data_IF_355951675905
#
_entry.id   IF_355951675905
#
_cell.length_a   1.000
_cell.length_b   1.000
_cell.length_c   1.000
_cell.angle_alpha   90.00
_cell.angle_beta   90.00
_cell.angle_gamma   90.00
#
_symmetry.space_group_name_H-M   'P 1'
#
loop_
_entity.id
_entity.type
_entity.pdbx_description
1 polymer ?
#
# COMPACT_ATOMS: atom_id res chain seq x y z
N UNK A 1 -42.80 -41.87 77.38
CA UNK A 1 -43.33 -42.17 75.77
C UNK A 1 -43.64 -41.17 75.02
N UNK A 2 -42.69 -39.78 75.34
CA UNK A 2 -43.24 -38.95 74.46
C UNK A 2 -41.83 -38.21 74.22
N UNK A 3 -40.72 -38.78 74.33
CA UNK A 3 -39.45 -38.06 74.68
C UNK A 3 -38.50 -38.34 73.00
N UNK A 4 -38.96 -39.95 73.59
CA UNK A 4 -37.85 -40.49 72.38
C UNK A 4 -38.62 -40.65 70.49
N UNK A 5 -39.40 -40.31 70.90
CA UNK A 5 -40.22 -39.89 69.19
C UNK A 5 -39.41 -38.45 68.82
N UNK A 6 -39.27 -37.75 69.68
CA UNK A 6 -38.77 -36.32 69.15
C UNK A 6 -37.27 -35.90 68.75
N UNK A 7 -36.43 -37.20 69.00
CA UNK A 7 -34.69 -37.27 69.19
C UNK A 7 -34.59 -37.94 67.38
N UNK A 8 -35.53 -38.57 67.43
CA UNK A 8 -35.02 -39.82 65.67
C UNK A 8 -35.76 -39.08 64.86
N UNK A 9 -36.71 -38.24 64.42
CA UNK A 9 -37.00 -37.04 63.52
C UNK A 9 -36.06 -35.82 63.21
N UNK A 10 -35.16 -35.44 64.21
CA UNK A 10 -34.21 -34.28 64.01
C UNK A 10 -33.18 -35.18 63.33
N UNK A 11 -32.59 -36.35 63.15
CA UNK A 11 -31.81 -37.27 62.71
C UNK A 11 -31.98 -37.26 61.17
N UNK A 12 -33.71 -37.55 60.94
CA UNK A 12 -33.83 -37.78 59.83
C UNK A 12 -34.13 -36.45 58.69
N UNK A 13 -34.21 -35.29 59.45
CA UNK A 13 -33.90 -33.90 58.54
C UNK A 13 -32.87 -33.71 58.53
N UNK A 14 -31.54 -33.64 59.19
CA UNK A 14 -30.14 -33.26 59.05
C UNK A 14 -29.69 -34.35 57.76
N UNK A 15 -29.81 -35.73 57.58
CA UNK A 15 -29.53 -36.60 56.55
C UNK A 15 -30.50 -35.97 55.34
N UNK A 16 -30.64 -35.96 55.23
CA UNK A 16 -32.00 -35.28 54.18
C UNK A 16 -31.28 -34.16 53.03
N UNK A 17 -31.16 -33.25 54.22
CA UNK A 17 -30.30 -32.11 53.63
C UNK A 17 -28.89 -31.85 53.88
N UNK A 18 -27.89 -33.02 53.98
CA UNK A 18 -26.45 -33.38 53.61
C UNK A 18 -26.61 -33.81 52.42
N UNK A 19 -27.62 -34.81 51.78
CA UNK A 19 -27.55 -35.58 50.90
C UNK A 19 -27.62 -34.56 49.13
N UNK A 20 -28.97 -32.94 49.80
CA UNK A 20 -29.36 -32.03 48.89
C UNK A 20 -28.29 -31.13 48.32
N UNK A 21 -27.34 -30.92 49.12
CA UNK A 21 -25.98 -29.63 49.40
C UNK A 21 -25.53 -30.69 48.31
N UNK A 22 -25.09 -32.16 47.90
CA UNK A 22 -23.90 -32.82 46.82
C UNK A 22 -24.41 -31.85 45.55
N UNK A 23 -25.42 -31.80 45.25
CA UNK A 23 -25.65 -31.94 43.57
C UNK A 23 -25.80 -30.46 43.34
N UNK A 24 -25.72 -29.67 43.85
CA UNK A 24 -25.43 -27.86 42.93
C UNK A 24 -24.13 -27.09 43.00
N UNK A 25 -23.55 -27.66 42.54
CA UNK A 25 -22.24 -27.41 42.05
C UNK A 25 -21.49 -28.36 40.87
N UNK A 26 -22.78 -28.83 39.99
CA UNK A 26 -22.23 -28.63 38.04
C UNK A 26 -22.13 -27.52 37.80
N UNK A 27 -21.18 -26.39 37.65
CA UNK A 27 -20.91 -25.42 37.01
C UNK A 27 -21.04 -26.66 35.51
N UNK A 28 -22.10 -26.10 34.92
CA UNK A 28 -22.42 -26.27 33.20
C UNK A 28 -21.57 -25.52 32.68
N UNK A 29 -20.22 -25.04 32.65
CA UNK A 29 -19.60 -24.99 32.01
C UNK A 29 -20.11 -24.79 30.70
N UNK A 30 -20.53 -23.53 29.94
CA UNK A 30 -20.73 -24.10 28.12
C UNK A 30 -19.74 -24.44 27.73
N UNK A 31 -19.36 -25.62 27.22
CA UNK A 31 -18.56 -26.55 26.53
C UNK A 31 -18.63 -25.29 25.15
N UNK A 32 -17.56 -24.67 24.78
CA UNK A 32 -17.49 -23.76 23.71
C UNK A 32 -17.46 -25.42 22.14
N UNK A 33 -18.55 -25.31 22.13
CA UNK A 33 -19.01 -26.21 20.93
C UNK A 33 -17.25 -25.90 20.00
N UNK A 34 -16.32 -26.38 19.89
CA UNK A 34 -15.72 -26.05 18.85
C UNK A 34 -16.51 -26.77 17.52
N UNK A 35 -16.85 -26.02 16.85
CA UNK A 35 -17.56 -26.38 15.74
C UNK A 35 -16.24 -27.24 14.33
N UNK A 36 -16.41 -28.14 14.35
CA UNK A 36 -15.55 -28.86 13.88
C UNK A 36 -15.07 -27.84 11.98
N UNK A 37 -13.98 -27.79 12.04
CA UNK A 37 -13.11 -27.06 10.44
C UNK A 37 -14.26 -27.29 9.57
N UNK A 38 -14.82 -26.53 8.87
CA UNK A 38 -16.28 -26.63 7.75
C UNK A 38 -15.38 -26.33 6.59
N UNK A 39 -15.15 -26.97 5.32
CA UNK A 39 -14.76 -26.41 3.79
C UNK A 39 -15.94 -25.33 4.06
N UNK A 40 -14.32 -24.39 3.02
CA UNK A 40 -15.00 -23.31 2.88
C UNK A 40 -15.19 -22.54 0.75
N UNK A 41 -16.11 -22.73 0.47
CA UNK A 41 -16.54 -22.37 -0.60
C UNK A 41 -16.25 -21.38 -1.36
N UNK A 42 -15.70 -21.13 -2.64
CA UNK A 42 -15.47 -19.51 -3.17
C UNK A 42 -16.42 -18.73 -3.69
N UNK A 43 -16.34 -17.59 -2.99
CA UNK A 43 -17.20 -16.71 -2.72
C UNK A 43 -17.05 -15.41 -2.79
N UNK A 44 -17.89 -14.22 -3.16
CA UNK A 44 -17.49 -13.21 -2.71
C UNK A 44 -18.79 -12.00 -1.99
N UNK A 45 -18.78 -11.38 -1.41
CA UNK A 45 -19.67 -10.56 -0.78
C UNK A 45 -19.16 -9.52 -0.31
N UNK A 46 -20.09 -8.47 -0.15
CA UNK A 46 -19.83 -7.06 0.52
C UNK A 46 -19.94 -7.11 1.93
N UNK A 47 -18.95 -6.09 2.50
CA UNK A 47 -19.19 -5.78 3.77
C UNK A 47 -18.73 -3.85 4.19
N UNK A 48 -18.74 -3.65 5.31
CA UNK A 48 -18.12 -2.69 6.01
C UNK A 48 -17.69 -2.77 7.67
N UNK A 49 -16.93 -2.05 7.52
CA UNK A 49 -16.69 -1.71 8.73
C UNK A 49 -16.58 -0.15 10.12
N UNK A 50 -16.44 0.00 10.79
CA UNK A 50 -16.43 1.41 11.40
C UNK A 50 -14.92 1.24 11.64
N UNK A 51 -14.54 2.46 11.37
CA UNK A 51 -13.17 3.17 11.40
C UNK A 51 -13.16 3.85 12.88
N UNK A 52 -12.17 3.97 13.41
CA UNK A 52 -12.09 4.28 15.26
C UNK A 52 -12.87 5.64 15.31
N UNK A 53 -12.75 6.17 13.86
CA UNK A 53 -13.56 7.97 14.23
C UNK A 53 -14.96 8.01 13.63
N UNK A 54 -15.42 6.78 14.04
CA UNK A 54 -17.01 6.67 13.87
C UNK A 54 -17.21 6.09 11.77
N UNK A 55 -16.13 6.49 10.72
CA UNK A 55 -16.44 6.54 9.40
C UNK A 55 -16.79 5.25 9.07
N UNK A 56 -18.01 4.71 8.19
CA UNK A 56 -17.95 3.72 7.80
C UNK A 56 -16.74 3.49 6.38
N UNK A 57 -16.45 2.49 6.32
CA UNK A 57 -15.20 1.98 5.57
C UNK A 57 -16.37 0.54 4.49
N UNK A 58 -16.37 1.00 3.51
CA UNK A 58 -16.88 -0.18 2.64
C UNK A 58 -16.04 -1.03 2.04
N UNK A 59 -15.84 -2.46 1.61
CA UNK A 59 -15.57 -3.55 1.29
C UNK A 59 -15.90 -4.57 0.12
N UNK A 60 -15.49 -5.41 -0.01
CA UNK A 60 -15.46 -6.92 -0.92
C UNK A 60 -14.78 -8.12 -0.35
N UNK A 61 -15.15 -8.54 0.06
CA UNK A 61 -14.75 -10.14 0.70
C UNK A 61 -14.91 -11.08 -0.32
N UNK A 62 -13.54 -11.65 -0.86
CA UNK A 62 -13.42 -12.83 -1.41
C UNK A 62 -12.87 -13.53 -0.45
N UNK A 63 -13.81 -14.83 -0.15
CA UNK A 63 -13.36 -15.92 0.30
C UNK A 63 -12.89 -16.73 -0.62
N UNK A 64 -11.85 -17.51 -0.54
CA UNK A 64 -11.44 -18.39 -1.02
C UNK A 64 -11.98 -19.92 -0.52
N UNK A 65 -11.66 -21.10 -1.84
CA UNK A 65 -12.15 -22.41 -1.25
C UNK A 65 -11.04 -22.62 -0.33
N UNK A 66 -11.13 -23.38 0.70
CA UNK A 66 -10.50 -24.06 1.56
C UNK A 66 -10.58 -25.67 2.03
N UNK A 67 -9.87 -26.38 2.49
CA UNK A 67 -10.34 -27.37 2.94
C UNK A 67 -10.51 -27.59 4.62
N UNK A 68 -11.13 -28.35 5.29
CA UNK A 68 -11.79 -28.48 6.68
C UNK A 68 -10.17 -27.96 7.30
N UNK A 69 -10.19 -27.24 8.20
CA UNK A 69 -8.83 -26.94 8.78
C UNK A 69 -7.47 -26.15 8.06
N UNK A 70 -7.47 -26.13 6.90
CA UNK A 70 -7.06 -25.24 6.04
C UNK A 70 -7.13 -24.15 6.55
N UNK A 71 -5.45 -22.95 6.91
CA UNK A 71 -5.94 -21.51 6.90
C UNK A 71 -5.21 -20.58 5.43
N UNK A 72 -6.03 -19.09 5.70
CA UNK A 72 -5.35 -18.57 4.50
C UNK A 72 -4.77 -17.59 5.13
N UNK A 73 -3.53 -16.49 4.25
CA UNK A 73 -3.33 -15.47 4.57
C UNK A 73 -4.22 -14.03 4.16
N UNK A 74 -4.31 -13.08 4.03
CA UNK A 74 -5.27 -11.99 3.71
C UNK A 74 -4.37 -11.28 3.39
N UNK A 75 -4.86 -10.46 1.88
CA UNK A 75 -3.96 -9.72 1.25
C UNK A 75 -5.39 -7.99 0.93
N UNK A 76 -4.75 -7.38 1.33
CA UNK A 76 -5.95 -6.06 0.97
C UNK A 76 -5.22 -5.66 -0.38
N UNK A 77 -6.17 -5.29 -1.07
CA UNK A 77 -6.44 -4.63 -1.90
C UNK A 77 -6.87 -3.24 -2.47
N UNK A 78 -6.34 -2.00 -2.95
CA UNK A 78 -7.06 -1.08 -2.61
C UNK A 78 -6.47 -0.64 -3.98
N UNK A 79 -7.55 0.47 -4.42
CA UNK A 79 -7.41 1.50 -5.52
C UNK A 79 -6.48 2.91 -5.67
N UNK A 80 -6.03 3.29 -6.78
CA UNK A 80 -5.58 4.68 -6.89
C UNK A 80 -6.59 5.67 -6.97
N UNK A 81 -5.85 6.92 -6.55
CA UNK A 81 -7.36 8.15 -6.38
C UNK A 81 -8.44 8.61 -7.62
N UNK A 82 -9.12 8.81 -7.07
CA UNK A 82 -10.34 8.64 -7.71
C UNK A 82 -10.99 7.72 -8.34
N UNK A 83 -10.48 6.74 -8.12
CA UNK A 83 -11.21 5.57 -8.40
C UNK A 83 -12.42 4.54 -7.08
N UNK A 84 -12.15 3.31 -7.59
CA UNK A 84 -12.74 2.65 -6.40
C UNK A 84 -12.79 0.89 -6.16
N UNK A 85 -13.17 0.16 -5.44
CA UNK A 85 -12.74 -0.90 -5.06
C UNK A 85 -13.18 -1.88 -6.20
N UNK A 86 -12.87 -3.11 -6.13
CA UNK A 86 -12.97 -4.24 -6.48
C UNK A 86 -14.31 -5.40 -6.38
N UNK A 87 -15.50 -4.49 -7.08
CA UNK A 87 -16.58 -5.23 -6.11
C UNK A 87 -17.19 -6.11 -6.91
N UNK A 88 -16.69 -6.65 -7.61
CA UNK A 88 -17.24 -7.63 -8.38
C UNK A 88 -15.92 -8.00 -9.25
N UNK A 89 -15.73 -9.62 -9.44
CA UNK A 89 -14.22 -9.58 -10.25
C UNK A 89 -13.93 -9.65 -11.24
N UNK A 90 -15.43 -10.01 -12.34
CA UNK A 90 -15.43 -9.66 -13.49
C UNK A 90 -16.06 -8.48 -14.55
N UNK A 91 -16.19 -7.35 -13.61
CA UNK A 91 -17.33 -6.51 -13.99
C UNK A 91 -16.75 -5.25 -13.29
N UNK A 92 -15.51 -5.01 -12.52
CA UNK A 92 -15.20 -3.62 -11.62
C UNK A 92 -14.31 -3.23 -12.59
N UNK A 93 -13.39 -2.17 -12.58
CA UNK A 93 -12.60 -1.68 -13.37
C UNK A 93 -10.53 -2.51 -12.88
N UNK A 94 -10.76 -3.26 -11.61
CA UNK A 94 -9.41 -3.63 -11.07
C UNK A 94 -9.91 -5.12 -11.60
N UNK A 95 -11.20 -5.47 -11.29
CA UNK A 95 -11.21 -6.83 -11.62
C UNK A 95 -11.27 -7.50 -13.20
N UNK A 96 -11.42 -6.28 -14.08
CA UNK A 96 -11.50 -6.35 -15.46
C UNK A 96 -10.00 -6.03 -16.14
N UNK A 97 -9.30 -4.97 -15.54
CA UNK A 97 -8.25 -4.40 -16.44
C UNK A 97 -7.04 -3.73 -15.35
N UNK A 98 -7.33 -3.69 -14.33
CA UNK A 98 -6.27 -3.18 -13.64
C UNK A 98 -5.39 -3.81 -13.31
N UNK A 99 -3.74 -4.14 -13.23
CA UNK A 99 -2.72 -5.22 -13.01
C UNK A 99 -2.61 -5.63 -11.34
N UNK A 100 -3.04 -4.74 -10.98
CA UNK A 100 -3.03 -4.80 -8.86
C UNK A 100 -4.31 -5.70 -8.60
N UNK A 101 -5.18 -5.35 -9.35
CA UNK A 101 -6.91 -6.13 -9.30
C UNK A 101 -6.68 -7.12 -10.07
N UNK A 102 -6.31 -8.04 -10.94
CA UNK A 102 -5.97 -9.01 -11.11
C UNK A 102 -5.13 -9.78 -10.70
N UNK A 103 -4.10 -9.46 -9.77
CA UNK A 103 -2.77 -9.79 -8.51
C UNK A 103 -4.09 -10.32 -7.56
N UNK A 104 -4.80 -9.69 -7.19
CA UNK A 104 -5.93 -9.80 -5.85
C UNK A 104 -6.97 -10.98 -6.69
N UNK A 105 -7.12 -10.88 -7.68
CA UNK A 105 -8.17 -11.81 -8.53
C UNK A 105 -7.27 -13.21 -8.27
N UNK A 106 -6.00 -13.26 -8.92
CA UNK A 106 -5.07 -14.46 -8.33
C UNK A 106 -4.89 -14.94 -7.38
N UNK A 107 -4.69 -14.26 -6.48
CA UNK A 107 -4.62 -14.59 -5.24
C UNK A 107 -5.74 -15.21 -3.86
N UNK A 108 -6.83 -14.62 -4.89
CA UNK A 108 -8.31 -15.19 -4.33
C UNK A 108 -8.25 -16.50 -4.83
N UNK A 109 -8.07 -16.94 -6.12
CA UNK A 109 -8.12 -18.65 -7.07
C UNK A 109 -7.33 -19.49 -6.14
N UNK A 110 -5.98 -18.72 -5.53
CA UNK A 110 -4.76 -19.19 -5.10
C UNK A 110 -4.69 -19.34 -3.70
N UNK A 111 -6.17 -19.40 -2.90
CA UNK A 111 -6.18 -19.81 -1.47
C UNK A 111 -5.99 -18.31 -0.58
N UNK A 112 -5.77 -17.19 -1.25
CA UNK A 112 -5.95 -16.16 -0.18
C UNK A 112 -7.15 -15.99 0.43
N UNK A 113 -7.39 -15.31 1.21
CA UNK A 113 -8.46 -14.00 1.98
C UNK A 113 -7.95 -12.95 0.95
N UNK A 114 -9.08 -12.34 0.48
CA UNK A 114 -8.45 -10.99 -0.31
C UNK A 114 -10.09 -10.25 -0.04
N UNK A 115 -9.74 -9.15 0.70
CA UNK A 115 -10.45 -7.62 1.22
C UNK A 115 -10.46 -6.74 -0.01
N UNK A 116 -10.86 -6.31 -0.85
CA UNK A 116 -10.72 -5.07 -1.62
C UNK A 116 -11.87 -3.75 -1.25
N UNK A 117 -10.92 -2.81 -0.61
CA UNK A 117 -11.79 -1.64 0.02
C UNK A 117 -11.88 -0.09 -0.74
N UNK A 118 -12.73 0.53 -0.67
CA UNK A 118 -12.95 1.97 -1.05
C UNK A 118 -12.48 2.98 0.20
N UNK A 119 -11.24 3.33 -0.40
CA UNK A 119 -10.57 4.65 1.15
C UNK A 119 -11.40 5.40 1.39
N UNK A 120 -11.73 5.81 2.56
CA UNK A 120 -12.64 7.23 2.88
C UNK A 120 -12.34 7.88 2.06
N UNK A 121 -13.69 8.55 1.22
CA UNK A 121 -14.00 9.74 0.34
C UNK A 121 -14.12 8.93 -0.94
N UNK A 122 -14.26 7.69 -0.83
CA UNK A 122 -14.19 6.88 -2.35
C UNK A 122 -15.34 6.16 -2.19
N UNK A 123 -15.51 5.91 -3.50
CA UNK A 123 -16.91 5.20 -3.64
C UNK A 123 -18.14 4.94 -2.72
N UNK A 124 -18.49 3.71 -1.93
CA UNK A 124 -19.11 3.68 -1.02
C UNK A 124 -18.64 3.75 0.45
N UNK A 125 -17.13 4.27 0.36
CA UNK A 125 -17.16 4.45 2.04
C UNK A 125 -17.27 6.17 2.35
N UNK A 126 -17.32 6.25 3.79
CA UNK A 126 -17.43 7.43 4.06
C UNK A 126 -16.42 8.67 4.40
N UNK A 127 -16.52 9.18 4.73
CA UNK A 127 -15.58 10.08 5.21
C UNK A 127 -15.04 10.73 4.03
N UNK A 128 -13.60 11.66 4.52
CA UNK A 128 -12.84 12.92 3.31
C UNK A 128 -11.89 12.55 3.08
N UNK A 129 -11.30 12.60 2.12
CA UNK A 129 -9.67 12.28 1.22
C UNK A 129 -8.82 13.05 2.30
N UNK A 130 -8.07 12.42 2.80
CA UNK A 130 -6.75 13.60 3.96
C UNK A 130 -5.06 12.89 2.77
N UNK A 131 -5.21 12.09 2.39
CA UNK A 131 -4.07 11.51 1.18
C UNK A 131 -3.24 10.85 2.26
N UNK A 132 -3.37 9.87 2.94
CA UNK A 132 -2.94 8.41 3.49
C UNK A 132 -2.08 9.20 4.84
N UNK A 133 -3.20 9.92 5.42
CA UNK A 133 -3.16 10.18 6.97
C UNK A 133 -3.28 9.28 7.57
N UNK A 134 -2.05 9.41 8.62
CA UNK A 134 -1.91 8.03 9.34
C UNK A 134 -3.02 7.87 10.46
N UNK A 135 -2.98 9.27 11.18
CA UNK A 135 -4.66 9.05 11.80
C UNK A 135 -5.99 8.77 11.10
N UNK A 136 -6.50 8.51 9.92
CA UNK A 136 -7.32 8.44 8.85
C UNK A 136 -7.25 7.30 8.40
N UNK A 137 -6.34 7.38 6.96
CA UNK A 137 -6.69 6.05 6.22
C UNK A 137 -5.84 4.98 6.48
N UNK A 138 -5.37 4.98 7.20
CA UNK A 138 -4.26 4.14 7.94
C UNK A 138 -4.67 3.79 9.06
N UNK A 139 -5.64 4.21 9.56
CA UNK A 139 -6.62 3.66 10.86
C UNK A 139 -7.70 2.81 9.94
N UNK A 140 -8.09 3.36 8.64
CA UNK A 140 -8.54 2.53 8.14
C UNK A 140 -8.51 1.15 7.84
N UNK A 141 -6.99 0.90 7.53
CA UNK A 141 -6.87 -0.29 7.24
C UNK A 141 -6.63 -1.40 8.38
N UNK A 142 -5.67 -0.68 9.46
CA UNK A 142 -6.20 -1.62 10.53
C UNK A 142 -7.58 -1.92 11.01
N UNK A 143 -8.71 -1.07 11.06
CA UNK A 143 -9.91 -1.38 10.87
C UNK A 143 -10.46 -2.49 9.97
N UNK A 144 -10.08 -2.38 9.13
CA UNK A 144 -10.23 -3.75 8.25
C UNK A 144 -9.80 -5.17 8.61
N UNK A 145 -8.52 -5.24 9.27
CA UNK A 145 -7.67 -6.12 9.69
C UNK A 145 -8.60 -6.68 10.92
N UNK A 146 -9.24 -5.73 12.06
CA UNK A 146 -9.32 -6.05 12.94
C UNK A 146 -11.03 -6.75 12.91
N UNK A 147 -11.49 -6.10 11.66
CA UNK A 147 -13.05 -6.80 11.40
C UNK A 147 -12.55 -8.01 10.62
N UNK A 148 -11.98 -8.73 9.93
CA UNK A 148 -11.64 -9.71 9.82
C UNK A 148 -11.52 -10.47 10.40
N UNK A 149 -10.17 -10.68 11.70
CA UNK A 149 -9.87 -11.55 12.41
C UNK A 149 -10.85 -11.55 12.95
N UNK A 150 -12.17 -11.15 13.62
CA UNK A 150 -13.52 -11.15 13.92
C UNK A 150 -14.40 -11.92 13.29
N UNK A 151 -14.50 -11.71 11.57
CA UNK A 151 -15.44 -12.42 10.94
C UNK A 151 -14.86 -13.21 10.19
N UNK A 152 -13.79 -13.38 9.65
CA UNK A 152 -13.50 -14.51 8.90
C UNK A 152 -12.84 -15.89 9.23
N UNK A 153 -13.31 -17.01 9.48
CA UNK A 153 -12.65 -18.17 9.75
C UNK A 153 -11.52 -18.70 9.04
N UNK A 154 -10.66 -19.54 9.37
CA UNK A 154 -9.36 -19.88 9.06
C UNK A 154 -8.36 -19.20 8.02
N UNK A 155 -8.41 -18.04 8.95
CA UNK A 155 -7.02 -16.66 8.48
C UNK A 155 -5.70 -17.33 9.05
N UNK A 156 -4.86 -17.45 8.64
CA UNK A 156 -3.35 -17.64 8.77
C UNK A 156 -2.98 -16.19 9.71
N UNK A 157 -2.49 -16.89 10.94
CA UNK A 157 -2.03 -16.02 11.72
C UNK A 157 -0.56 -16.54 12.10
N UNK A 158 0.33 -15.11 12.93
CA UNK A 158 1.32 -15.55 13.65
C UNK A 158 1.06 -15.07 14.94
N UNK A 159 2.34 -14.53 15.44
CA UNK A 159 2.48 -13.74 17.11
C UNK A 159 1.99 -12.58 17.19
N UNK A 160 1.81 -11.64 15.32
CA UNK A 160 1.41 -10.44 15.27
C UNK A 160 -0.09 -10.32 15.18
N UNK A 161 -0.86 -11.49 14.89
CA UNK A 161 -2.30 -11.49 14.48
C UNK A 161 -1.94 -12.04 13.10
N UNK A 162 -3.24 -11.35 12.38
CA UNK A 162 -3.27 -12.19 10.52
C UNK A 162 -2.37 -11.97 10.02
N UNK A 163 -2.23 -12.84 9.56
CA UNK A 163 -0.89 -12.73 8.33
C UNK A 163 -1.55 -12.34 7.21
N UNK A 164 -1.14 -10.45 6.95
CA UNK A 164 -1.45 -9.89 6.16
C UNK A 164 -0.77 -8.89 5.22
N UNK A 165 -0.90 -9.31 3.37
CA UNK A 165 0.35 -8.68 2.55
C UNK A 165 -1.02 -7.31 2.10
N UNK A 166 -0.46 -6.46 1.60
CA UNK A 166 -1.09 -5.42 1.23
C UNK A 166 -0.68 -4.86 -0.58
N UNK A 167 -1.44 -4.59 -1.67
CA UNK A 167 -1.22 -4.45 -2.59
C UNK A 167 -1.96 -3.66 -3.28
N UNK A 168 -1.97 -1.93 -3.97
CA UNK A 168 -2.07 -1.30 -4.66
C UNK A 168 -1.20 -0.18 -5.15
N UNK A 169 -1.48 0.34 -6.56
CA UNK A 169 -0.91 1.63 -6.87
C UNK A 169 -1.39 3.23 -6.41
N UNK A 170 -0.07 3.86 -6.87
CA UNK A 170 -0.43 5.59 -6.38
C UNK A 170 -0.71 5.56 -4.93
N UNK A 171 -2.01 6.21 -4.75
CA UNK A 171 -2.35 6.37 -4.06
C UNK A 171 -2.71 5.04 -2.62
N UNK A 172 -3.12 3.91 -3.56
CA UNK A 172 -3.01 2.94 -2.76
C UNK A 172 -1.67 2.32 -1.99
N UNK A 173 -0.77 3.17 -3.00
CA UNK A 173 0.92 2.92 -2.45
C UNK A 173 1.21 3.36 -1.83
N UNK A 174 1.04 4.55 -0.98
CA UNK A 174 1.82 5.04 -0.25
C UNK A 174 1.03 4.95 1.32
N UNK A 175 -0.29 4.52 1.02
CA UNK A 175 -0.98 3.88 2.16
C UNK A 175 -0.35 2.35 2.84
N UNK A 176 -0.22 1.94 2.30
CA UNK A 176 0.94 1.05 2.38
C UNK A 176 2.19 0.84 3.47
N UNK A 177 2.74 1.76 3.14
CA UNK A 177 3.96 2.43 3.49
C UNK A 177 3.59 2.71 5.33
N UNK A 178 2.62 3.32 5.46
CA UNK A 178 2.20 4.30 6.68
C UNK A 178 1.28 2.67 7.31
N UNK A 179 0.47 2.22 6.90
CA UNK A 179 -0.59 0.85 7.43
C UNK A 179 0.47 0.16 7.64
N UNK A 180 1.98 0.08 7.00
CA UNK A 180 2.89 -1.35 7.80
C UNK A 180 3.91 -0.61 8.69
N UNK A 181 4.22 0.48 8.94
CA UNK A 181 4.65 1.31 10.06
C UNK A 181 4.12 1.15 11.44
N UNK A 182 2.74 1.51 11.28
CA UNK A 182 2.13 1.56 12.76
C UNK A 182 1.30 0.35 12.86
N UNK A 183 1.19 -0.58 11.99
CA UNK A 183 1.26 -2.02 12.36
C UNK A 183 1.68 -3.04 12.08
N UNK A 184 2.16 -4.04 12.80
CA UNK A 184 2.83 -5.63 12.73
C UNK A 184 2.31 -6.45 11.89
N UNK A 185 1.11 -6.60 11.91
CA UNK A 185 0.14 -7.59 10.77
C UNK A 185 0.70 -7.57 9.22
N UNK A 186 0.97 -5.98 8.78
CA UNK A 186 1.33 -6.11 7.55
C UNK A 186 2.42 -6.48 7.63
N UNK A 187 2.74 -7.55 6.85
CA UNK A 187 4.07 -8.44 6.60
C UNK A 187 5.02 -7.99 5.44
N UNK A 188 4.02 -7.93 4.50
CA UNK A 188 4.56 -7.85 3.15
C UNK A 188 3.43 -6.75 2.28
N UNK A 189 4.38 -5.90 1.41
CA UNK A 189 3.90 -5.08 0.60
C UNK A 189 4.30 -4.99 -0.80
N UNK A 190 3.20 -4.47 -1.66
CA UNK A 190 3.90 -4.10 -2.93
C UNK A 190 3.22 -2.84 -3.40
N UNK A 191 3.88 -1.79 -2.90
CA UNK A 191 3.43 -0.38 -3.68
C UNK A 191 4.00 -0.59 -4.83
N UNK A 192 2.96 0.14 -5.83
CA UNK A 192 3.00 0.49 -6.69
C UNK A 192 3.18 1.87 -7.33
N UNK A 193 4.16 2.58 -8.20
CA UNK A 193 4.57 4.07 -8.50
C UNK A 193 4.03 4.82 -7.57
N UNK A 194 4.35 5.06 -5.96
CA UNK A 194 4.06 5.57 -5.45
C UNK A 194 4.92 6.71 -4.56
N UNK A 195 4.72 7.60 -3.67
CA UNK A 195 5.97 8.40 -3.56
C UNK A 195 6.52 7.85 -1.80
N UNK A 196 7.71 7.98 -1.88
CA UNK A 196 8.12 8.45 -0.46
C UNK A 196 8.11 9.51 0.48
N UNK A 197 8.10 10.63 -0.39
CA UNK A 197 7.90 12.36 -0.02
C UNK A 197 6.75 12.77 -0.65
N UNK A 198 5.36 13.26 -0.37
CA UNK A 198 4.96 13.41 -0.84
C UNK A 198 4.73 15.12 -1.73
N UNK A 199 5.36 15.92 -0.68
CA UNK A 199 6.10 17.21 -0.78
C UNK A 199 6.75 17.18 -1.78
N UNK A 200 8.09 16.74 -1.72
CA UNK A 200 9.41 16.78 -3.26
C UNK A 200 8.66 16.21 -4.42
N UNK A 201 7.51 15.34 -4.36
CA UNK A 201 6.75 14.51 -5.89
C UNK A 201 5.75 15.89 -6.20
N UNK A 202 5.37 16.26 -5.36
CA UNK A 202 4.21 17.80 -5.91
C UNK A 202 4.89 18.75 -6.42
N UNK A 203 5.91 19.32 -5.46
CA UNK A 203 6.31 20.49 -5.49
C UNK A 203 8.04 20.44 -5.14
N UNK A 204 8.69 19.94 -6.10
CA UNK A 204 10.22 19.39 -6.43
C UNK A 204 10.45 20.69 -6.52
N UNK A 205 11.74 21.05 -5.63
CA UNK A 205 12.28 22.18 -5.38
C UNK A 205 11.66 24.00 -5.36
N UNK A 206 10.58 23.50 -4.16
CA UNK A 206 9.18 24.88 -4.25
C UNK A 206 8.38 25.31 -5.94
N UNK A 207 8.80 24.03 -6.60
CA UNK A 207 8.19 24.41 -7.83
C UNK A 207 7.02 23.23 -8.16
N UNK A 208 5.73 24.02 -8.00
CA UNK A 208 4.69 23.17 -7.89
C UNK A 208 4.34 22.24 -9.30
N UNK A 209 3.94 21.08 -9.19
CA UNK A 209 3.50 20.39 -10.76
C UNK A 209 2.18 20.75 -10.61
N UNK A 210 1.79 21.82 -11.38
CA UNK A 210 0.79 22.81 -11.90
C UNK A 210 -0.20 21.91 -12.20
N UNK A 211 -0.60 20.79 -13.23
CA UNK A 211 -0.99 20.07 -14.46
C UNK A 211 -1.62 18.95 -13.25
N UNK A 212 -0.65 18.55 -12.92
CA UNK A 212 -0.85 17.26 -11.74
C UNK A 212 -1.39 17.55 -10.60
N UNK A 213 -1.76 18.99 -9.99
CA UNK A 213 -2.67 19.58 -8.81
C UNK A 213 -3.72 19.91 -9.50
N UNK A 214 -3.73 20.26 -10.67
CA UNK A 214 -4.93 20.50 -10.98
C UNK A 214 -5.95 19.16 -11.19
N UNK A 215 -5.24 18.32 -12.20
CA UNK A 215 -5.67 17.32 -12.40
C UNK A 215 -6.40 16.40 -11.10
N UNK A 216 -5.55 16.26 -10.42
CA UNK A 216 -6.07 15.58 -8.93
C UNK A 216 -7.41 16.11 -8.24
N UNK A 217 -6.69 17.47 -8.35
CA UNK A 217 -8.19 18.27 -7.63
C UNK A 217 -9.73 18.09 -8.42
N UNK A 218 -8.93 18.32 -9.92
CA UNK A 218 -10.71 18.08 -10.71
C UNK A 218 -10.84 16.61 -10.14
N UNK A 219 -10.21 15.42 -9.76
CA UNK A 219 -10.81 14.11 -9.95
C UNK A 219 -11.54 14.01 -8.10
N UNK A 220 -10.41 14.65 -7.36
CA UNK A 220 -10.85 14.55 -5.79
C UNK A 220 -12.05 15.10 -5.64
N UNK A 221 -12.59 16.43 -6.25
CA UNK A 221 -13.83 17.80 -6.13
C UNK A 221 -14.89 16.90 -6.96
N UNK A 222 -14.84 16.93 -8.29
CA UNK A 222 -16.04 16.53 -9.34
C UNK A 222 -16.01 15.18 -9.15
N UNK A 223 -15.17 14.20 -9.53
CA UNK A 223 -15.69 13.03 -9.53
C UNK A 223 -16.15 12.11 -7.88
N UNK A 224 -15.39 12.91 -6.72
CA UNK A 224 -15.70 12.18 -5.90
C UNK A 224 -16.70 13.26 -4.81
N UNK A 225 -17.75 14.23 -5.38
CA UNK A 225 -18.38 15.08 -5.13
C UNK A 225 -17.81 15.87 -3.82
N UNK A 226 -16.84 16.82 -4.35
CA UNK A 226 -16.62 17.47 -3.17
C UNK A 226 -15.89 16.49 -1.88
N UNK A 227 -15.19 15.57 -1.97
CA UNK A 227 -14.94 14.81 -0.52
C UNK A 227 -13.27 15.38 -0.09
N UNK A 228 -12.73 16.20 -1.00
CA UNK A 228 -11.33 16.78 -0.28
C UNK A 228 -11.70 17.44 1.48
N UNK A 229 -11.32 16.63 2.08
CA UNK A 229 -10.48 17.97 3.49
C UNK A 229 -10.52 18.87 3.32
N UNK A 230 -11.27 19.97 4.22
CA UNK A 230 -10.99 21.61 3.97
C UNK A 230 -9.62 21.73 4.09
N UNK A 231 -8.62 21.16 5.07
CA UNK A 231 -7.36 21.31 4.95
C UNK A 231 -6.43 21.20 3.91
N UNK A 232 -6.75 19.79 2.98
CA UNK A 232 -6.32 19.73 2.04
C UNK A 232 -6.44 20.53 0.74
N UNK A 233 -7.49 20.96 0.62
CA UNK A 233 -8.31 22.09 -0.38
C UNK A 233 -7.63 23.52 -0.49
N UNK A 234 -7.35 23.53 1.03
CA UNK A 234 -6.92 25.26 1.82
C UNK A 234 -5.52 24.84 1.07
N UNK A 235 -4.57 24.20 1.61
CA UNK A 235 -3.21 23.28 0.62
C UNK A 235 -2.95 23.71 -0.28
N UNK A 236 -3.97 22.98 -1.02
CA UNK A 236 -4.15 23.36 -3.07
C UNK A 236 -4.33 24.58 -2.96
N UNK A 237 -4.72 25.19 -3.20
CA UNK A 237 -5.45 26.69 -3.30
C UNK A 237 -3.65 27.71 -2.91
N UNK A 238 -3.10 26.96 -1.87
CA UNK A 238 -1.94 27.96 -1.81
C UNK A 238 -1.37 27.77 -2.10
N UNK A 239 -0.53 26.27 -2.77
CA UNK A 239 -0.02 25.95 -3.95
C UNK A 239 0.53 26.91 -5.17
N UNK A 240 -1.20 26.84 -5.93
CA UNK A 240 -1.92 27.39 -6.65
C UNK A 240 -1.29 28.59 -7.16
N UNK A 241 -1.62 29.41 -5.63
CA UNK A 241 -1.01 30.68 -5.45
C UNK A 241 0.67 30.55 -5.52
N UNK A 242 1.14 29.76 -5.85
CA UNK A 242 2.50 29.86 -5.68
C UNK A 242 2.94 29.80 -4.22
N UNK A 243 2.53 29.40 -3.26
CA UNK A 243 2.76 29.71 -2.14
C UNK A 243 2.44 28.35 -1.24
N UNK A 244 3.99 27.64 -0.72
CA UNK A 244 4.42 26.45 0.31
C UNK A 244 4.22 27.12 1.31
N UNK A 245 2.66 27.06 1.97
CA UNK A 245 3.03 27.26 3.51
C UNK A 245 3.35 26.00 4.32
N UNK A 246 3.95 27.02 5.36
CA UNK A 246 4.35 25.75 6.54
C UNK A 246 2.90 25.18 7.35
N UNK A 247 2.34 25.79 6.82
CA UNK A 247 1.10 24.95 7.38
C UNK A 247 0.72 23.77 6.49
N UNK A 248 1.18 23.85 5.14
CA UNK A 248 0.90 22.78 4.08
C UNK A 248 2.15 21.86 4.20
N UNK A 249 3.42 22.09 4.77
CA UNK A 249 4.18 20.99 5.12
C UNK A 249 3.54 20.33 6.26
N UNK A 250 3.17 20.94 7.44
CA UNK A 250 2.86 20.44 8.49
C UNK A 250 2.07 19.44 8.19
N UNK A 251 1.28 19.59 7.28
CA UNK A 251 -0.05 18.88 7.03
C UNK A 251 0.78 18.14 6.39
N UNK A 252 0.90 17.54 5.06
CA UNK A 252 1.29 16.80 4.80
C UNK A 252 3.14 16.02 4.82
N UNK A 253 3.62 16.52 6.14
CA UNK A 253 4.75 15.52 6.58
C UNK A 253 4.63 14.72 7.08
N UNK A 254 3.63 14.06 7.83
CA UNK A 254 2.87 12.76 8.38
C UNK A 254 2.67 11.79 7.22
N UNK A 255 2.34 12.25 6.35
CA UNK A 255 0.95 11.61 5.02
C UNK A 255 2.50 10.93 4.09
N UNK A 256 3.53 10.66 4.82
CA UNK A 256 4.61 10.18 3.46
C UNK A 256 5.63 9.10 4.40
N UNK A 257 6.24 8.12 3.63
CA UNK A 257 7.08 7.39 4.81
C UNK A 257 8.27 7.94 4.67
N UNK A 258 9.06 9.17 4.22
CA UNK A 258 10.18 9.44 4.81
C UNK A 258 10.01 9.90 6.19
N UNK A 259 8.98 10.54 6.27
CA UNK A 259 8.82 11.11 7.94
C UNK A 259 8.72 9.75 9.07
N UNK A 260 8.26 8.95 8.73
CA UNK A 260 8.60 7.67 8.99
C UNK A 260 9.85 7.07 9.55
N UNK A 261 10.50 7.05 8.43
CA UNK A 261 11.98 6.87 8.13
C UNK A 261 12.96 7.63 8.88
N UNK A 262 12.40 8.53 9.00
CA UNK A 262 13.50 10.15 9.53
C UNK A 262 13.10 9.83 11.01
N UNK A 263 11.79 9.74 11.65
CA UNK A 263 11.35 9.01 13.05
C UNK A 263 11.67 8.14 13.54
N UNK A 264 12.62 7.17 12.91
CA UNK A 264 12.62 5.79 13.42
C UNK A 264 11.53 5.26 13.93
N UNK A 265 10.53 5.52 12.83
CA UNK A 265 9.55 4.04 12.89
C UNK A 265 9.38 3.76 11.44
N UNK A 266 10.25 3.53 10.68
CA UNK A 266 10.37 2.96 9.15
C UNK A 266 9.12 1.91 9.17
N UNK A 267 8.26 1.66 7.78
CA UNK A 267 7.78 0.89 7.41
C UNK A 267 8.10 -0.68 8.20
N UNK A 268 8.03 -1.76 8.68
CA UNK A 268 7.69 -2.82 9.13
C UNK A 268 7.86 -4.04 8.38
N UNK A 269 7.65 -3.81 7.15
CA UNK A 269 6.68 -4.99 6.26
C UNK A 269 8.13 -4.84 5.18
N UNK A 270 8.56 -6.78 4.50
CA UNK A 270 9.15 -6.68 3.66
C UNK A 270 8.63 -6.11 2.44
N UNK A 271 9.15 -5.47 1.33
CA UNK A 271 8.73 -4.84 0.14
C UNK A 271 9.22 -5.24 -0.85
N UNK A 272 8.60 -5.77 -2.26
CA UNK A 272 8.74 -5.16 -3.64
C UNK A 272 8.17 -4.09 -4.06
N UNK A 273 9.28 -3.06 -4.15
CA UNK A 273 8.32 -1.68 -4.63
C UNK A 273 8.50 -2.02 -6.48
N UNK A 274 7.30 -1.43 -6.94
CA UNK A 274 7.74 -1.39 -8.44
C UNK A 274 7.53 0.25 -8.77
N UNK A 275 8.23 0.60 -9.45
CA UNK A 275 8.23 2.46 -9.84
C UNK A 275 8.63 2.44 -11.32
N UNK A 276 8.09 3.45 -11.76
CA UNK A 276 8.25 3.48 -13.91
C UNK A 276 9.14 4.81 -13.81
N UNK A 277 9.98 4.35 -14.76
CA UNK A 277 10.97 5.44 -15.05
C UNK A 277 10.47 7.11 -15.64
N UNK A 278 9.11 6.67 -16.50
CA UNK A 278 8.52 7.65 -16.85
C UNK A 278 7.21 8.51 -16.08
N UNK A 279 7.33 8.18 -14.92
CA UNK A 279 6.78 8.33 -14.13
C UNK A 279 6.98 10.02 -13.68
N UNK A 280 6.42 10.66 -13.81
CA UNK A 280 6.17 12.45 -14.01
C UNK A 280 5.49 12.61 -12.87
N UNK A 281 4.77 11.81 -12.00
CA UNK A 281 3.74 12.67 -11.06
C UNK A 281 4.64 12.15 -9.80
N UNK A 282 5.26 10.97 -9.73
CA UNK A 282 6.05 10.10 -8.48
C UNK A 282 7.43 9.46 -9.23
N UNK A 283 8.61 10.56 -9.20
CA UNK A 283 9.57 9.68 -10.19
C UNK A 283 10.28 9.08 -9.27
N UNK A 284 11.08 7.79 -10.25
CA UNK A 284 11.70 7.11 -10.18
C UNK A 284 12.65 6.66 -8.62
N UNK A 285 13.30 7.82 -8.13
CA UNK A 285 14.13 7.99 -7.07
C UNK A 285 13.00 7.95 -6.27
N UNK A 286 11.86 8.19 -5.92
CA UNK A 286 10.92 7.84 -5.10
C UNK A 286 10.95 6.19 -4.47
N UNK A 287 10.47 5.49 -5.25
CA UNK A 287 11.19 4.19 -4.90
C UNK A 287 12.61 4.09 -4.28
N UNK A 288 13.34 4.74 -4.35
CA UNK A 288 14.99 3.96 -4.49
C UNK A 288 14.86 4.95 -2.74
N UNK A 289 14.85 5.81 -2.87
CA UNK A 289 14.48 6.27 -1.67
C UNK A 289 13.47 5.75 -0.22
N UNK A 290 12.50 4.87 -0.71
CA UNK A 290 11.83 4.44 -0.25
C UNK A 290 12.08 2.88 0.24
N UNK A 291 13.22 2.12 -0.78
CA UNK A 291 13.70 1.02 -0.64
C UNK A 291 14.68 1.32 0.21
N UNK A 292 15.58 2.00 0.12
CA UNK A 292 16.61 2.35 1.35
C UNK A 292 16.32 2.73 2.30
N UNK A 293 14.94 3.28 2.83
CA UNK A 293 14.36 3.15 3.89
C UNK A 293 14.11 2.25 4.81
N UNK A 294 13.46 1.48 3.67
CA UNK A 294 13.27 -0.47 4.45
C UNK A 294 14.32 -0.86 4.80
N UNK A 295 15.11 -0.95 3.84
CA UNK A 295 16.50 -1.62 3.89
C UNK A 295 17.28 -1.73 5.56
N UNK A 296 17.34 0.00 5.52
CA UNK A 296 18.10 0.81 6.81
C UNK A 296 17.29 -0.25 8.11
N UNK A 297 15.56 -0.22 8.17
CA UNK A 297 15.01 -1.07 9.17
C UNK A 297 14.92 -2.63 9.19
N UNK A 298 16.11 -3.18 7.97
CA UNK A 298 16.65 -4.66 8.21
C UNK A 298 15.33 -5.40 7.84
N UNK A 299 14.21 -4.98 6.85
CA UNK A 299 13.56 -5.61 6.05
C UNK A 299 14.04 -5.98 4.97
N UNK A 300 13.44 -7.00 3.51
CA UNK A 300 13.60 -7.35 2.72
C UNK A 300 12.95 -6.15 1.87
N UNK A 301 13.84 -6.17 1.04
CA UNK A 301 13.60 -5.25 0.09
C UNK A 301 14.00 -5.23 -1.50
N UNK A 302 13.08 -5.73 -2.24
CA UNK A 302 13.39 -5.35 -3.98
C UNK A 302 12.85 -4.17 -4.65
N UNK A 303 13.36 -3.92 -5.58
CA UNK A 303 12.90 -2.99 -6.11
C UNK A 303 12.93 -2.97 -7.92
N UNK A 304 12.04 -2.75 -8.62
CA UNK A 304 11.85 -3.50 -9.86
C UNK A 304 11.64 -2.07 -10.43
N UNK A 305 12.03 -1.29 -11.45
CA UNK A 305 12.30 -0.65 -12.38
C UNK A 305 11.79 -0.76 -13.67
N UNK A 306 10.58 -0.48 -14.27
CA UNK A 306 9.94 -0.42 -15.40
C UNK A 306 9.77 0.51 -16.18
N UNK A 307 9.28 0.11 -17.42
CA UNK A 307 9.19 1.31 -17.88
C UNK A 307 8.11 2.51 -18.75
N UNK A 308 7.15 2.07 -17.82
CA UNK A 308 5.99 2.89 -17.54
C UNK A 308 6.15 4.05 -17.14
N UNK A 309 5.05 4.83 -17.32
CA UNK A 309 4.36 6.06 -16.51
C UNK A 309 3.88 6.27 -15.41
N UNK A 310 3.03 7.00 -14.89
CA UNK A 310 2.00 6.69 -13.59
C UNK A 310 0.56 5.82 -14.07
N UNK A 311 0.21 6.63 -14.90
CA UNK A 311 -1.40 5.75 -15.68
C UNK A 311 -1.21 4.50 -16.16
N UNK A 312 0.38 3.95 -16.31
CA UNK A 312 0.94 2.72 -17.04
C UNK A 312 1.81 2.18 -16.30
N UNK A 313 1.64 2.30 -15.09
CA UNK A 313 2.67 1.55 -14.44
C UNK A 313 3.26 -0.19 -15.23
N UNK A 314 3.05 -0.63 -15.47
CA UNK A 314 2.52 -1.87 -16.55
C UNK A 314 2.89 -2.05 -18.09
N UNK A 315 2.66 -0.73 -18.56
CA UNK A 315 3.11 -0.37 -20.12
C UNK A 315 4.12 -0.09 -20.46
N UNK A 316 4.85 -1.24 -21.48
CA UNK A 316 6.23 -1.90 -22.75
C UNK A 316 5.90 -0.24 -23.31
N UNK A 317 6.96 0.49 -23.66
CA UNK A 317 6.94 1.53 -24.55
C UNK A 317 6.16 0.87 -26.14
N UNK A 318 5.12 1.23 -26.25
CA UNK A 318 4.77 1.25 -28.26
C UNK A 318 5.63 1.64 -29.13
N UNK A 319 5.17 1.28 -30.24
CA UNK A 319 5.69 1.66 -31.13
C UNK A 319 4.60 3.24 -31.57
N UNK A 320 3.63 3.49 -30.77
CA UNK A 320 2.31 4.26 -30.72
C UNK A 320 2.46 5.08 -29.60
N UNK A 321 3.55 5.08 -28.86
CA UNK A 321 3.43 5.96 -27.20
C UNK A 321 3.15 5.12 -26.49
N UNK A 322 2.56 5.97 -25.03
CA UNK A 322 2.52 5.73 -23.75
C UNK A 322 0.78 4.89 -24.19
N UNK A 323 -0.02 4.06 -24.89
CA UNK A 323 -1.43 3.89 -25.51
C UNK A 323 -1.66 2.92 -24.18
N UNK A 324 -2.95 3.69 -23.99
CA UNK A 324 -3.30 2.60 -22.31
C UNK A 324 -3.80 1.78 -22.12
N UNK A 325 -4.10 0.98 -23.07
CA UNK A 325 -4.85 -0.10 -22.49
C UNK A 325 -4.27 -1.67 -22.77
N UNK A 326 -3.22 -1.69 -24.23
CA UNK A 326 -3.02 -2.81 -24.61
C UNK A 326 -1.77 -3.28 -24.07
N UNK A 327 -0.96 -2.75 -23.40
CA UNK A 327 0.50 -3.46 -23.22
C UNK A 327 0.56 -3.16 -21.33
N UNK A 328 0.14 -3.86 -20.91
CA UNK A 328 -0.05 -4.31 -19.38
C UNK A 328 1.44 -5.01 -19.54
N UNK A 329 2.18 -4.76 -19.10
CA UNK A 329 3.53 -5.03 -19.34
C UNK A 329 3.91 -6.21 -18.71
N UNK A 330 4.00 -7.39 -19.24
CA UNK A 330 3.99 -8.69 -19.10
C UNK A 330 5.75 -8.87 -17.94
N UNK A 331 6.52 -8.77 -18.97
CA UNK A 331 7.69 -9.10 -17.80
C UNK A 331 8.55 -7.72 -18.02
N UNK A 332 10.00 -8.25 -17.23
CA UNK A 332 10.94 -7.38 -17.39
C UNK A 332 12.13 -7.95 -16.91
N UNK A 333 13.33 -7.40 -17.47
CA UNK A 333 14.90 -8.38 -17.62
C UNK A 333 15.25 -7.54 -17.52
N UNK A 334 15.69 -8.15 -16.08
CA UNK A 334 17.28 -7.58 -15.77
C UNK A 334 18.20 -8.80 -15.40
N UNK A 335 19.43 -8.24 -15.51
CA UNK A 335 20.96 -9.04 -15.53
C UNK A 335 20.64 -9.67 -16.70
N UNK A 336 21.40 -10.81 -16.67
CA UNK A 336 21.92 -12.10 -17.83
C UNK A 336 20.37 -12.30 -18.31
N UNK A 337 19.56 -11.04 -19.16
CA UNK A 337 18.42 -11.58 -19.84
C UNK A 337 16.86 -12.46 -18.89
N UNK A 338 17.31 -12.49 -17.72
CA UNK A 338 16.19 -13.02 -16.43
C UNK A 338 14.78 -12.69 -16.87
N UNK A 339 14.34 -12.57 -17.27
CA UNK A 339 12.40 -11.96 -17.34
C UNK A 339 11.64 -12.74 -16.09
N UNK A 340 11.21 -12.00 -15.40
CA UNK A 340 10.62 -11.91 -14.35
C UNK A 340 8.68 -10.93 -14.96
N UNK A 341 7.75 -12.11 -14.82
CA UNK A 341 6.63 -11.97 -15.30
C UNK A 341 6.31 -11.23 -13.91
N UNK A 342 5.84 -9.48 -14.19
CA UNK A 342 5.48 -9.19 -12.90
C UNK A 342 4.32 -9.41 -11.92
N UNK A 343 3.10 -10.20 -12.76
CA UNK A 343 2.05 -10.86 -12.18
C UNK A 343 2.58 -12.16 -11.14
N UNK A 344 3.27 -13.25 -11.99
CA UNK A 344 3.63 -14.30 -11.48
C UNK A 344 4.81 -13.78 -10.27
N UNK A 345 5.36 -12.99 -9.97
CA UNK A 345 6.67 -12.38 -9.61
C UNK A 345 5.97 -11.90 -8.18
N UNK A 346 4.84 -11.41 -8.31
CA UNK A 346 4.04 -10.21 -7.32
C UNK A 346 3.15 -11.66 -6.21
N UNK A 347 2.81 -12.50 -6.68
CA UNK A 347 2.07 -13.22 -6.33
C UNK A 347 3.10 -14.60 -5.87
N UNK A 348 4.23 -14.83 -6.30
CA UNK A 348 5.61 -15.45 -5.65
C UNK A 348 6.26 -14.73 -4.42
N UNK A 349 5.77 -13.34 -4.27
CA UNK A 349 6.60 -12.63 -3.43
C UNK A 349 5.42 -12.86 -2.24
N UNK A 350 4.73 -12.88 -2.26
CA UNK A 350 3.54 -12.86 -1.32
C UNK A 350 3.05 -14.47 -0.81
N UNK A 351 3.23 -15.80 -1.55
CA UNK A 351 3.68 -16.98 -1.63
C UNK A 351 4.53 -16.97 -0.56
N UNK A 352 5.90 -16.57 -0.74
CA UNK A 352 6.97 -16.45 0.03
C UNK A 352 6.55 -15.83 1.42
N UNK A 353 6.03 -14.87 1.35
CA UNK A 353 6.40 -13.69 2.92
C UNK A 353 4.97 -14.46 3.48
N UNK A 354 3.97 -14.53 2.99
CA UNK A 354 2.39 -15.16 4.18
C UNK A 354 1.86 -16.54 3.98
N UNK A 355 2.51 -17.12 3.13
CA UNK A 355 2.51 -18.46 3.11
C UNK A 355 3.88 -19.79 3.52
N UNK A 356 5.21 -18.79 4.03
CA UNK A 356 6.00 -19.83 4.51
C UNK A 356 6.56 -20.68 3.34
N UNK A 357 6.23 -20.22 2.01
CA UNK A 357 6.48 -21.32 0.50
C UNK A 357 8.03 -21.28 0.49
N UNK A 358 8.97 -22.04 0.18
CA UNK A 358 10.25 -22.53 0.00
C UNK A 358 10.57 -21.79 -1.24
N UNK A 359 9.59 -21.60 -1.86
CA UNK A 359 9.87 -21.22 -3.15
C UNK A 359 10.62 -19.85 -3.55
N UNK A 360 11.83 -19.24 -3.14
CA UNK A 360 12.33 -18.61 -3.30
C UNK A 360 12.05 -18.07 -4.83
N UNK A 361 11.34 -16.47 -4.78
CA UNK A 361 11.66 -15.78 -6.03
C UNK A 361 13.34 -15.34 -5.91
N UNK A 362 13.85 -15.28 -6.90
CA UNK A 362 15.11 -15.19 -6.88
C UNK A 362 15.58 -13.79 -7.61
N UNK A 363 14.91 -12.89 -6.91
CA UNK A 363 15.08 -11.30 -7.21
C UNK A 363 16.68 -10.54 -6.58
N UNK A 364 17.12 -9.83 -7.97
CA UNK A 364 18.31 -8.85 -7.68
C UNK A 364 17.36 -7.88 -6.62
N UNK A 365 18.58 -7.08 -5.79
CA UNK A 365 17.98 -6.17 -4.97
C UNK A 365 17.21 -4.90 -5.70
N UNK A 366 17.92 -4.35 -6.76
CA UNK A 366 17.25 -3.39 -7.66
C UNK A 366 17.59 -4.07 -9.46
N UNK A 367 16.35 -4.43 -9.73
CA UNK A 367 15.91 -4.80 -11.37
C UNK A 367 15.67 -3.83 -12.31
N UNK A 368 16.12 -3.09 -13.18
CA UNK A 368 16.18 -1.92 -13.80
C UNK A 368 15.81 -2.85 -15.32
N UNK A 369 14.53 -2.27 -16.07
CA UNK A 369 14.65 -2.94 -17.09
C UNK A 369 15.43 -3.39 -18.15
N UNK A 370 15.29 -4.17 -18.85
CA UNK A 370 16.82 -4.21 -19.99
C UNK A 370 18.06 -3.69 -19.46
N UNK A 371 18.42 -3.66 -17.74
CA UNK A 371 19.62 -3.21 -17.52
C UNK A 371 20.58 -4.23 -16.83
N UNK A 372 21.67 -4.05 -16.68
CA UNK A 372 22.44 -4.97 -15.42
C UNK A 372 21.22 -5.18 -14.12
N UNK A 373 22.14 -5.96 -13.00
CA UNK A 373 21.70 -5.74 -12.14
C UNK A 373 22.33 -4.80 -11.17
N UNK A 374 21.68 -3.96 -10.67
CA UNK A 374 22.50 -2.96 -9.20
C UNK A 374 22.25 -3.04 -7.89
N UNK A 375 22.78 -2.81 -6.92
CA UNK A 375 22.54 -2.53 -5.58
C UNK A 375 22.35 -1.37 -5.27
N UNK A 376 21.72 -1.04 -3.99
CA UNK A 376 21.15 0.27 -3.69
C UNK A 376 22.32 1.16 -3.50
N UNK A 377 23.32 0.44 -3.04
CA UNK A 377 24.93 1.09 -2.71
C UNK A 377 25.62 1.84 -3.82
N UNK A 378 25.15 0.72 -5.46
CA UNK A 378 25.61 1.62 -6.60
C UNK A 378 25.00 2.59 -6.97
N UNK A 379 23.97 3.05 -6.67
CA UNK A 379 23.53 4.05 -7.00
C UNK A 379 24.11 5.72 -6.38
N UNK A 380 24.88 5.96 -5.75
CA UNK A 380 25.32 6.97 -4.95
C UNK A 380 26.15 7.75 -5.96
N UNK A 381 25.81 9.04 -6.41
CA UNK A 381 26.51 9.79 -7.78
C UNK A 381 27.63 10.00 -7.40
N UNK A 382 28.72 9.46 -7.93
CA UNK A 382 29.80 9.21 -8.30
C UNK A 382 30.28 10.34 -8.91
N UNK A 383 30.09 10.90 -10.11
CA UNK A 383 30.81 12.17 -11.07
C UNK A 383 29.80 13.02 -11.18
N UNK A 384 30.92 14.03 -11.55
CA UNK A 384 30.47 15.87 -11.17
C UNK A 384 31.11 16.30 -12.63
N UNK A 385 30.18 16.97 -13.27
CA UNK A 385 30.28 17.82 -14.60
C UNK A 385 29.98 19.10 -14.28
N UNK A 386 30.94 19.93 -14.22
CA UNK A 386 30.74 21.69 -14.12
C UNK A 386 30.84 22.64 -14.90
N UNK A 387 29.59 23.07 -15.50
CA UNK A 387 29.86 23.74 -16.54
C UNK A 387 29.38 25.37 -16.38
N UNK A 388 30.95 25.91 -16.76
CA UNK A 388 31.29 27.08 -16.51
C UNK A 388 30.63 28.20 -17.12
N UNK A 389 29.56 28.12 -17.69
CA UNK A 389 28.95 28.93 -18.65
C UNK A 389 27.76 29.87 -18.42
N UNK A 390 27.35 31.02 -18.42
CA UNK A 390 26.24 31.93 -18.51
C UNK A 390 25.60 31.69 -19.65
N UNK A 391 24.05 31.52 -19.50
CA UNK A 391 23.17 31.79 -20.51
C UNK A 391 22.34 33.14 -20.36
N UNK A 392 22.10 33.75 -21.20
CA UNK A 392 20.84 34.45 -21.72
C UNK A 392 19.94 33.74 -22.60
N UNK A 393 18.74 33.94 -21.62
CA UNK A 393 17.09 33.75 -22.06
C UNK A 393 17.15 34.14 -23.11
N UNK A 394 16.94 33.62 -24.53
CA UNK A 394 16.06 33.84 -25.37
C UNK A 394 14.93 34.66 -25.48
N UNK A 395 14.71 35.48 -26.00
CA UNK A 395 13.33 35.75 -25.85
C UNK A 395 12.16 35.46 -26.27
N UNK A 396 11.94 34.00 -27.14
CA UNK A 396 11.20 33.35 -27.25
C UNK A 396 11.13 32.09 -26.92
N UNK A 397 10.66 31.68 -25.73
CA UNK A 397 10.61 30.14 -24.90
C UNK A 397 11.59 29.13 -25.78
N UNK A 398 11.69 29.37 -26.39
CA UNK A 398 12.75 27.56 -27.31
C UNK A 398 13.73 27.45 -25.72
N UNK A 399 13.49 25.74 -26.15
CA UNK A 399 14.38 24.88 -25.16
C UNK A 399 15.61 25.18 -25.63
N UNK A 400 16.74 25.28 -24.32
CA UNK A 400 18.17 25.38 -24.79
C UNK A 400 18.59 24.13 -24.27
N UNK A 401 19.41 23.82 -25.32
CA UNK A 401 20.31 22.63 -25.11
C UNK A 401 21.68 23.04 -25.01
N UNK A 402 22.11 22.18 -24.07
CA UNK A 402 23.46 22.42 -23.78
C UNK A 402 23.86 20.95 -23.47
N UNK A 403 25.00 20.87 -24.04
CA UNK A 403 26.13 19.45 -24.32
C UNK A 403 26.31 19.27 -23.19
N UNK A 404 26.65 18.31 -22.26
CA UNK A 404 27.43 18.26 -21.06
C UNK A 404 28.83 17.48 -21.35
N UNK A 405 28.27 16.23 -21.63
CA UNK A 405 29.58 15.33 -22.02
C UNK A 405 29.23 14.50 -23.34
N UNK A 406 30.09 14.16 -23.97
CA UNK A 406 29.92 13.30 -25.03
C UNK A 406 30.74 12.07 -24.23
N UNK A 407 29.57 10.99 -24.51
CA UNK A 407 29.55 9.49 -24.52
C UNK A 407 30.54 9.17 -25.67
N UNK A 408 31.97 8.57 -25.33
CA UNK A 408 32.44 7.76 -26.51
C UNK A 408 32.68 6.51 -26.68
N UNK A 409 32.19 5.70 -25.52
CA UNK A 409 32.11 4.54 -25.00
C UNK A 409 30.34 3.99 -24.81
N UNK A 410 31.01 2.42 -24.56
CA UNK A 410 29.07 2.05 -24.24
C UNK A 410 29.05 2.58 -22.69
N UNK A 411 28.16 3.05 -22.59
CA UNK A 411 27.97 3.46 -21.13
C UNK A 411 26.06 3.49 -20.41
N UNK A 412 26.50 2.96 -19.23
CA UNK A 412 25.67 2.68 -18.48
C UNK A 412 25.35 4.11 -17.67
N UNK A 413 23.91 4.63 -17.77
CA UNK A 413 23.66 5.91 -17.24
C UNK A 413 22.78 5.38 -15.78
N UNK A 414 23.27 5.42 -14.58
CA UNK A 414 21.94 5.00 -13.55
C UNK A 414 22.46 5.85 -12.22
N UNK A 415 21.36 6.56 -11.77
CA UNK A 415 21.05 7.27 -10.41
C UNK A 415 20.07 8.20 -11.07
N UNK A 416 19.88 9.63 -10.19
CA UNK A 416 19.49 10.46 -9.98
C UNK A 416 20.19 11.65 -10.70
N UNK A 417 19.93 12.32 -11.85
CA UNK A 417 21.11 13.29 -12.04
C UNK A 417 20.57 15.11 -11.38
N UNK A 418 21.30 15.17 -10.52
CA UNK A 418 20.72 16.45 -9.83
C UNK A 418 21.96 17.76 -11.28
N UNK A 419 21.02 18.68 -11.30
CA UNK A 419 21.16 19.89 -12.09
C UNK A 419 21.51 20.90 -11.18
N UNK A 420 22.44 21.49 -10.28
CA UNK A 420 22.60 23.10 -9.65
C UNK A 420 22.62 24.31 -10.69
N UNK A 421 21.59 24.85 -10.77
CA UNK A 421 21.57 26.35 -11.61
C UNK A 421 21.22 27.27 -10.70
N UNK A 422 22.53 28.48 -10.65
CA UNK A 422 21.95 29.69 -10.52
C UNK A 422 21.39 30.34 -11.15
N UNK A 423 20.29 30.41 -10.80
CA UNK A 423 19.10 31.64 -12.14
C UNK A 423 18.87 33.38 -11.38
N UNK A 424 19.44 33.61 -12.30
CA UNK A 424 19.25 35.77 -11.96
C UNK A 424 18.30 35.97 -12.81
N UNK A 425 17.33 36.16 -12.27
CA UNK A 425 16.03 37.10 -13.19
C UNK A 425 16.01 38.38 -13.30
N UNK A 426 15.53 39.80 -13.73
CA UNK A 426 15.26 41.07 -13.21
C UNK A 426 14.28 41.54 -12.28
N UNK A 427 13.30 40.29 -12.35
CA UNK A 427 11.98 40.20 -11.53
C UNK A 427 11.79 39.17 -10.33
N UNK A 428 13.39 38.62 -9.98
CA UNK A 428 12.98 37.90 -9.00
C UNK A 428 11.65 36.42 -9.22
N UNK A 429 11.66 36.45 -10.55
CA UNK A 429 10.20 35.02 -10.55
C UNK A 429 10.91 34.20 -11.64
N UNK A 430 11.18 33.00 -11.23
CA UNK A 430 11.52 31.70 -11.50
C UNK A 430 10.06 31.06 -12.15
N UNK A 431 9.71 30.97 -13.23
CA UNK A 431 8.53 30.39 -13.67
C UNK A 431 9.22 28.97 -13.94
#
# INVERSE_FOLDING_TARGET
>A
MKESMRSNILWLCFGIFLLLQGCVNATIQPQKTQSQPTELKQRYFQAKTIASDGTIIAFTVYQPHLKAGQTAPLLLHTHGFGLSRMKRPELSLYGFLLPTGQVAKTAWKNGYWVISYDQRGHGNSQGKIRLTDPEKEAQDVISIMNWAEKNLPQLAQNQNGVRTGMIGESYAGGVQYIASALDPRVQAIVPITTWHDIVDSLVPNGVPKGDWLSFLNLIGDWWNWNKFDPELKQAYQDIQQGQLKQSTYDLLKTHQASWFCENAQAPKADALIIQGFRDVLFPFNEGVKAAQCIQKSQHEVHLIGVQGGHLQPFAQRSPLGDTPFWYIGKSVACGNQKQYKLQDTIMGWFDQKLKDQTATIDLPELCVDKSPVYKFKDLDAKTQYTLNRTWIEPQNSQAVFVPIHTITELAHLTGTPQLNLKIETPNNKVT
#
